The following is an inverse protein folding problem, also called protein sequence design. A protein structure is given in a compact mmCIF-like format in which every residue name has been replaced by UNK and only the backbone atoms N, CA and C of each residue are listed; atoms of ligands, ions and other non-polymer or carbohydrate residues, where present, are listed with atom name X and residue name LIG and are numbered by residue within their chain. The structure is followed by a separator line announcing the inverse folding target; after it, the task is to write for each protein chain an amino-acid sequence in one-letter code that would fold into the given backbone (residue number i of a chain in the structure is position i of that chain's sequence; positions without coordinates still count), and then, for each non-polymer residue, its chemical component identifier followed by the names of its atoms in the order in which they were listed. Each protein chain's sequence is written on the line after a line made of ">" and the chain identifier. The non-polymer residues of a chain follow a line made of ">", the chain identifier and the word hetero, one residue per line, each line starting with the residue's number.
data_IF_294612011788
#
_entry.id   IF_294612011788
#
_cell.length_a   1.000
_cell.length_b   1.000
_cell.length_c   1.000
_cell.angle_alpha   90.00
_cell.angle_beta   90.00
_cell.angle_gamma   90.00
#
_symmetry.space_group_name_H-M   'P 1'
#
loop_
_entity.id
_entity.type
_entity.pdbx_description
1 polymer ?
#
# COMPACT_ATOMS: atom_id res chain seq x y z
N UNK A 1 -2.00 34.10 1.97
CA UNK A 1 -2.03 32.49 1.30
C UNK A 1 -3.24 31.73 1.94
N UNK A 2 -3.83 31.14 0.91
CA UNK A 2 -4.95 30.60 2.13
C UNK A 2 -4.95 29.35 2.94
N UNK A 3 -6.16 29.18 3.58
CA UNK A 3 -5.34 28.41 4.53
C UNK A 3 -5.36 26.44 4.06
N UNK A 4 -6.86 26.51 3.15
CA UNK A 4 -7.06 25.26 1.90
C UNK A 4 -5.94 24.89 1.28
N UNK A 5 -5.09 26.23 0.94
CA UNK A 5 -3.81 26.08 -0.07
C UNK A 5 -2.49 25.28 0.80
N UNK A 6 -2.39 25.31 2.25
CA UNK A 6 -1.62 24.50 3.27
C UNK A 6 -1.64 23.72 3.45
N UNK A 7 -3.12 23.36 3.50
CA UNK A 7 -3.73 22.09 3.87
C UNK A 7 -3.03 20.77 2.74
N UNK A 8 -3.02 21.21 1.75
CA UNK A 8 -3.07 20.71 0.27
C UNK A 8 -1.62 20.68 0.13
N UNK A 9 -0.93 21.90 0.08
CA UNK A 9 0.47 21.31 0.26
C UNK A 9 1.15 20.36 0.90
N UNK A 10 0.70 20.55 2.48
CA UNK A 10 0.99 19.65 3.36
C UNK A 10 0.73 18.59 2.66
N UNK A 11 -0.62 17.93 2.51
CA UNK A 11 -0.95 16.33 2.11
C UNK A 11 -0.30 16.35 0.89
N UNK A 12 -0.02 16.78 0.08
CA UNK A 12 0.90 16.79 -0.93
C UNK A 12 2.62 16.17 -0.52
N UNK A 13 2.49 16.81 0.35
CA UNK A 13 4.42 17.02 0.68
C UNK A 13 4.77 15.77 1.36
N UNK A 14 3.14 15.53 2.52
CA UNK A 14 3.28 13.80 2.93
C UNK A 14 3.21 12.95 1.96
N UNK A 15 2.45 12.81 1.06
CA UNK A 15 1.73 11.92 0.22
C UNK A 15 3.94 11.52 -0.60
N UNK A 16 4.42 12.44 -1.07
CA UNK A 16 5.29 12.89 -1.89
C UNK A 16 6.86 12.04 -0.69
N UNK A 17 6.64 12.32 0.33
CA UNK A 17 7.60 11.61 1.00
C UNK A 17 7.27 9.86 1.50
N UNK A 18 5.86 9.73 1.01
CA UNK A 18 5.59 8.00 1.72
C UNK A 18 6.28 7.30 0.33
N UNK A 19 5.85 8.06 -0.79
CA UNK A 19 5.89 7.29 -2.24
C UNK A 19 8.04 7.12 -2.34
N UNK A 20 8.46 8.49 -1.81
CA UNK A 20 9.92 8.02 -1.79
C UNK A 20 10.77 7.25 -0.59
N UNK A 21 9.73 7.33 0.29
CA UNK A 21 10.19 5.99 1.16
C UNK A 21 9.83 4.52 0.77
N UNK A 22 8.84 4.46 0.05
CA UNK A 22 8.64 3.01 -0.69
C UNK A 22 9.26 2.52 -1.69
N UNK A 23 9.81 3.43 -2.14
CA UNK A 23 10.51 3.52 -3.58
C UNK A 23 11.82 3.48 -3.55
N UNK A 24 12.91 3.92 -2.00
CA UNK A 24 13.98 4.07 -1.29
C UNK A 24 14.19 2.78 -0.71
N UNK A 25 13.31 1.79 -0.22
CA UNK A 25 13.38 0.77 0.48
C UNK A 25 14.13 -0.73 -0.43
N UNK A 26 15.61 -0.80 0.07
CA UNK A 26 15.57 -2.12 -0.64
C UNK A 26 14.62 -3.48 -0.87
N UNK A 27 13.77 -4.22 -1.31
CA UNK A 27 12.75 -5.12 -1.37
C UNK A 27 11.51 -4.23 -1.18
N UNK A 28 11.29 -3.20 -0.97
CA UNK A 28 10.71 -2.69 -0.99
C UNK A 28 9.03 -2.35 0.43
N UNK A 29 8.41 -1.90 0.10
CA UNK A 29 7.07 -2.55 1.29
C UNK A 29 6.73 -3.85 1.14
N UNK A 30 6.94 -4.73 2.18
CA UNK A 30 6.61 -6.18 1.88
C UNK A 30 4.63 -5.82 1.48
N UNK A 31 4.18 -6.23 0.26
CA UNK A 31 2.96 -6.28 0.28
C UNK A 31 2.27 -7.61 -0.02
N UNK A 32 1.59 -8.03 1.02
CA UNK A 32 1.19 -9.39 1.35
C UNK A 32 0.05 -9.46 0.22
N UNK A 33 -0.39 -8.45 -0.08
CA UNK A 33 -1.96 -8.06 -0.98
C UNK A 33 -1.42 -8.45 -2.46
N UNK A 34 0.13 -8.14 -2.63
CA UNK A 34 0.42 -8.60 -4.25
C UNK A 34 0.55 -9.77 -4.88
N UNK A 35 0.88 -10.73 -3.68
CA UNK A 35 1.21 -12.17 -3.51
C UNK A 35 -0.16 -12.92 -3.90
N UNK A 36 -1.71 -12.34 -3.51
CA UNK A 36 -2.46 -12.63 -4.26
C UNK A 36 -3.34 -12.57 -5.65
N UNK A 37 -4.15 -14.28 -5.86
CA UNK A 37 -4.89 -14.02 -7.42
C UNK A 37 -5.54 -12.61 -7.32
N UNK A 38 -6.32 -12.56 -6.52
CA UNK A 38 -7.18 -11.59 -6.49
C UNK A 38 -7.30 -10.12 -6.09
N UNK A 39 -7.72 -9.07 -6.56
CA UNK A 39 -7.47 -7.60 -6.84
C UNK A 39 -7.74 -7.38 -4.64
N UNK A 40 -6.67 -6.17 -4.69
CA UNK A 40 -6.69 -5.71 -3.62
C UNK A 40 -7.78 -5.18 -2.77
N UNK A 41 -8.83 -4.67 -3.60
CA UNK A 41 -9.97 -4.26 -3.29
C UNK A 41 -11.00 -5.62 -2.95
N UNK A 42 -11.00 -6.90 -3.48
CA UNK A 42 -12.02 -8.20 -2.75
C UNK A 42 -10.59 -8.63 -1.59
N UNK A 43 -9.37 -8.58 -1.33
CA UNK A 43 -9.51 -9.07 -0.48
C UNK A 43 -9.32 -8.11 0.69
N UNK A 44 -9.59 -6.84 1.19
CA UNK A 44 -9.65 -5.78 2.08
C UNK A 44 -11.47 -6.62 1.78
N UNK A 45 -12.13 -6.20 1.57
CA UNK A 45 -14.05 -6.51 2.20
C UNK A 45 -14.09 -8.11 1.80
N UNK A 46 -13.99 -8.84 1.13
CA UNK A 46 -13.77 -10.19 1.68
C UNK A 46 -13.30 -11.20 2.43
N UNK A 47 -12.00 -10.56 2.63
CA UNK A 47 -10.57 -11.26 3.44
C UNK A 47 -10.41 -12.76 2.54
N UNK A 48 -10.40 -12.56 1.32
CA UNK A 48 -9.91 -13.65 0.54
C UNK A 48 -8.80 -13.45 -0.02
N UNK A 49 -7.86 -14.39 0.03
CA UNK A 49 -6.20 -14.61 -0.59
C UNK A 49 -5.77 -15.82 -0.68
N UNK A 50 -6.28 -16.08 -2.25
CA UNK A 50 -5.56 -17.43 -2.67
C UNK A 50 -4.05 -17.14 -3.50
N UNK A 51 -3.45 -17.38 -2.80
CA UNK A 51 -1.74 -17.65 -3.42
C UNK A 51 -1.85 -17.46 -4.61
N UNK A 52 -0.54 -16.54 -5.61
CA UNK A 52 0.05 -17.44 -6.90
C UNK A 52 0.29 -17.78 -6.93
N UNK A 53 1.59 -18.41 -5.83
CA UNK A 53 2.92 -19.35 -5.38
C UNK A 53 2.31 -19.67 -4.26
N UNK A 54 2.34 -21.15 -4.21
CA UNK A 54 2.80 -21.76 -2.60
C UNK A 54 3.34 -21.22 -1.58
N UNK A 55 3.34 -20.24 -1.20
CA UNK A 55 4.20 -19.50 -0.14
C UNK A 55 3.29 -18.76 0.77
N UNK A 56 1.65 -18.55 0.64
CA UNK A 56 1.48 -17.84 2.06
C UNK A 56 1.46 -18.63 3.21
N UNK A 57 1.87 -18.30 3.76
CA UNK A 57 1.19 -18.32 5.47
C UNK A 57 0.74 -17.06 5.41
N UNK A 58 -1.04 -17.15 6.11
CA UNK A 58 -1.98 -16.52 6.56
C UNK A 58 -2.09 -15.73 8.03
N UNK A 59 -1.35 -14.65 8.07
CA UNK A 59 -1.21 -14.80 9.76
C UNK A 59 -2.91 -14.52 10.44
N UNK A 60 -2.94 -16.04 10.82
CA UNK A 60 -4.17 -16.45 11.73
C UNK A 60 -4.43 -15.20 12.72
#
# INVERSE_FOLDING_TARGET
>A
MNRSMWILAAVFGVMAIAMIYQSSTPGGIERPWAECKENLVTQMLSNVCTPRTNNFKTPQ
#
